data_IF_074348379626
#
_entry.id   IF_074348379626
#
_cell.length_a   1.000
_cell.length_b   1.000
_cell.length_c   1.000
_cell.angle_alpha   90.00
_cell.angle_beta   90.00
_cell.angle_gamma   90.00
#
_symmetry.space_group_name_H-M   'P 1'
#
loop_
_entity.id
_entity.type
_entity.pdbx_description
1 polymer ?
#
# COMPACT_ATOMS: atom_id res chain seq x y z
N UNK A 1 33.92 -22.95 -23.04
CA UNK A 1 33.19 -22.49 -21.68
C UNK A 1 32.49 -20.95 -22.56
N UNK A 2 31.40 -21.43 -22.49
CA UNK A 2 29.87 -20.10 -22.97
C UNK A 2 29.23 -19.51 -22.16
N UNK A 3 29.47 -18.55 -21.98
CA UNK A 3 28.99 -17.22 -20.97
C UNK A 3 27.64 -17.17 -21.44
N UNK A 4 26.60 -17.45 -21.16
CA UNK A 4 25.10 -17.39 -21.43
C UNK A 4 25.11 -16.24 -20.49
N UNK A 5 25.15 -14.86 -21.67
CA UNK A 5 24.88 -13.77 -21.65
C UNK A 5 23.28 -14.02 -21.49
N UNK A 6 22.30 -14.13 -20.01
CA UNK A 6 20.94 -13.93 -19.42
C UNK A 6 20.71 -12.55 -19.92
N UNK A 7 19.78 -12.37 -21.51
CA UNK A 7 19.73 -10.67 -21.40
C UNK A 7 18.83 -10.63 -20.09
N UNK A 8 19.36 -9.38 -19.57
CA UNK A 8 18.80 -8.33 -18.45
C UNK A 8 17.65 -8.53 -18.06
N UNK A 9 16.61 -8.09 -19.50
CA UNK A 9 15.23 -8.74 -19.46
C UNK A 9 14.88 -9.67 -19.25
N UNK A 10 15.71 -10.84 -19.24
CA UNK A 10 15.03 -11.88 -18.44
C UNK A 10 15.17 -12.21 -16.95
N UNK A 11 15.79 -11.43 -16.55
CA UNK A 11 15.98 -11.71 -15.21
C UNK A 11 14.46 -10.67 -14.23
N UNK A 12 14.42 -11.43 -12.67
CA UNK A 12 13.04 -11.32 -12.33
C UNK A 12 13.00 -9.59 -12.06
N UNK A 13 14.03 -9.08 -12.03
CA UNK A 13 13.41 -7.47 -12.03
C UNK A 13 13.18 -6.98 -13.46
N UNK A 14 13.86 -7.55 -14.61
CA UNK A 14 13.45 -7.12 -15.82
C UNK A 14 12.02 -7.34 -16.26
N UNK A 15 11.95 -8.44 -15.59
CA UNK A 15 10.40 -9.13 -16.04
C UNK A 15 9.62 -8.24 -15.49
N UNK A 16 9.72 -7.78 -13.88
CA UNK A 16 8.95 -7.10 -13.06
C UNK A 16 8.94 -5.80 -13.57
N UNK A 17 9.06 -5.07 -14.16
CA UNK A 17 9.94 -3.71 -14.78
C UNK A 17 8.68 -3.20 -16.28
N UNK A 18 8.86 -4.82 -16.69
CA UNK A 18 7.89 -5.01 -17.99
C UNK A 18 6.85 -5.25 -17.45
N UNK A 19 6.38 -5.45 -16.56
CA UNK A 19 4.67 -5.26 -15.75
C UNK A 19 4.16 -4.51 -15.44
N UNK A 20 5.03 -3.74 -14.73
CA UNK A 20 4.94 -2.25 -14.15
C UNK A 20 4.76 -1.20 -15.46
N UNK A 21 5.87 -1.40 -16.57
CA UNK A 21 5.01 -0.47 -17.54
C UNK A 21 4.36 -0.94 -18.28
N UNK A 22 3.39 -2.32 -18.59
CA UNK A 22 2.59 -2.64 -19.08
C UNK A 22 1.65 -2.37 -18.29
N UNK A 23 1.70 -2.72 -16.93
CA UNK A 23 0.37 -1.97 -15.98
C UNK A 23 0.51 0.10 -16.32
N UNK A 24 0.85 0.89 -16.45
CA UNK A 24 0.87 1.89 -16.60
C UNK A 24 0.53 2.39 -18.00
N UNK A 25 0.70 1.62 -18.66
CA UNK A 25 0.79 2.15 -20.40
C UNK A 25 -0.72 1.55 -20.24
N UNK A 26 -1.42 0.21 -19.84
CA UNK A 26 -2.49 -0.27 -19.95
C UNK A 26 -3.79 0.84 -19.18
N UNK A 27 -3.25 1.34 -18.01
CA UNK A 27 -4.50 2.68 -17.35
C UNK A 27 -4.29 4.14 -18.72
N UNK A 28 -3.00 4.10 -18.71
CA UNK A 28 -3.13 5.20 -19.51
C UNK A 28 -3.60 5.29 -21.04
N UNK A 29 -3.56 4.02 -21.41
CA UNK A 29 -4.98 4.12 -22.86
C UNK A 29 -5.95 4.04 -22.61
N UNK A 30 -6.32 3.44 -20.82
CA UNK A 30 -8.04 3.06 -20.86
C UNK A 30 -8.52 4.31 -20.34
N UNK A 31 -7.75 5.62 -19.48
CA UNK A 31 -7.39 6.35 -18.52
C UNK A 31 -9.04 7.42 -19.14
N UNK A 32 -8.98 7.41 -20.88
CA UNK A 32 -10.18 8.31 -21.28
C UNK A 32 -11.37 7.88 -21.35
N UNK A 33 -11.43 6.51 -21.03
CA UNK A 33 -12.88 5.77 -21.75
C UNK A 33 -14.22 6.17 -20.72
N UNK A 34 -14.15 6.72 -19.71
CA UNK A 34 -15.33 6.94 -18.59
C UNK A 34 -14.85 8.04 -18.47
N UNK A 35 -15.96 8.94 -17.98
CA UNK A 35 -16.02 10.69 -17.74
C UNK A 35 -15.10 10.89 -16.24
N UNK A 36 -15.27 12.22 -15.53
CA UNK A 36 -14.28 12.37 -14.66
C UNK A 36 -15.42 11.71 -13.48
N UNK A 37 -14.87 11.06 -12.83
CA UNK A 37 -15.18 10.41 -11.41
C UNK A 37 -15.76 11.60 -10.21
N UNK A 38 -16.55 11.50 -9.97
CA UNK A 38 -17.25 12.39 -8.57
C UNK A 38 -16.03 12.77 -8.04
N UNK A 39 -15.33 12.13 -7.14
CA UNK A 39 -14.16 12.83 -6.14
C UNK A 39 -13.50 13.19 -6.82
N UNK A 40 -12.94 13.21 -8.56
CA UNK A 40 -11.80 13.47 -8.74
C UNK A 40 -12.13 15.23 -9.25
N UNK A 41 -13.29 15.48 -9.52
CA UNK A 41 -13.80 16.78 -9.62
C UNK A 41 -13.54 17.79 -8.16
N UNK A 42 -13.75 16.67 -6.66
CA UNK A 42 -13.88 17.73 -5.75
C UNK A 42 -11.80 17.49 -5.86
N UNK A 43 -11.06 16.43 -5.53
CA UNK A 43 -9.83 17.04 -5.52
C UNK A 43 -9.48 18.01 -6.43
N UNK A 44 -9.93 18.12 -7.89
CA UNK A 44 -9.38 19.01 -8.70
C UNK A 44 -9.71 20.50 -7.96
N UNK A 45 -11.31 20.52 -7.70
CA UNK A 45 -11.84 22.15 -6.68
C UNK A 45 -10.70 22.39 -5.43
N UNK A 46 -10.27 21.49 -4.91
CA UNK A 46 -9.19 21.14 -3.78
C UNK A 46 -7.84 21.95 -4.40
N UNK A 47 -7.04 21.25 -5.65
CA UNK A 47 -6.14 21.42 -5.80
C UNK A 47 -5.92 23.01 -6.46
N UNK A 48 -7.47 23.64 -6.57
CA UNK A 48 -7.26 25.01 -6.85
C UNK A 48 -7.21 26.31 -5.35
N UNK A 49 -7.68 25.57 -4.61
CA UNK A 49 -7.19 25.68 -3.15
C UNK A 49 -6.64 25.10 -2.16
N UNK A 50 -5.07 25.12 -2.45
CA UNK A 50 -4.20 24.54 -1.88
C UNK A 50 -4.64 24.73 -0.25
N UNK A 51 -4.62 23.67 0.63
CA UNK A 51 -4.44 24.13 2.07
C UNK A 51 -3.56 22.82 3.02
N UNK A 52 -3.91 22.81 3.87
CA UNK A 52 -3.24 21.95 4.67
C UNK A 52 -3.82 20.96 5.44
N UNK A 53 -4.87 20.95 5.37
CA UNK A 53 -6.39 19.56 5.23
C UNK A 53 -7.14 20.36 4.13
N UNK A 54 -8.36 19.15 4.43
CA UNK A 54 -9.42 19.18 4.11
C UNK A 54 -10.61 18.23 4.72
N UNK A 55 -12.06 18.98 5.11
CA UNK A 55 -12.66 17.89 5.85
C UNK A 55 -12.40 16.32 5.75
N UNK A 56 -12.41 16.09 4.50
CA UNK A 56 -12.58 13.77 4.39
C UNK A 56 -11.50 13.80 3.87
N UNK A 57 -10.46 14.09 3.75
CA UNK A 57 -8.84 14.14 2.93
C UNK A 57 -7.48 15.33 3.76
N UNK A 58 -6.57 14.25 4.04
CA UNK A 58 -5.18 15.08 4.06
C UNK A 58 -5.11 15.65 2.74
N UNK A 59 -3.92 16.63 2.73
CA UNK A 59 -3.69 17.69 1.91
C UNK A 59 -2.91 16.92 0.24
N UNK A 60 -2.33 15.52 0.28
CA UNK A 60 -1.79 15.35 -0.54
C UNK A 60 -2.37 15.05 -2.28
N UNK A 61 -3.63 14.78 -1.87
CA UNK A 61 -4.56 14.46 -3.21
C UNK A 61 -4.63 15.79 -3.91
N UNK A 62 -5.12 16.78 -3.29
CA UNK A 62 -5.02 17.71 -3.62
C UNK A 62 -3.93 18.98 -4.49
N UNK A 63 -2.94 18.72 -3.73
CA UNK A 63 -1.47 18.77 -4.70
C UNK A 63 -0.88 18.07 -5.77
N UNK A 64 -1.47 16.92 -5.73
CA UNK A 64 -1.18 15.71 -6.92
C UNK A 64 -2.33 16.52 -8.21
N UNK A 65 -3.03 16.55 -7.54
CA UNK A 65 -4.49 16.98 -8.55
C UNK A 65 -4.03 18.62 -9.42
N UNK A 66 -3.36 19.10 -8.34
CA UNK A 66 -2.74 20.76 -8.61
C UNK A 66 -1.89 20.30 -9.65
N UNK A 67 -0.79 19.27 -9.40
CA UNK A 67 0.29 19.07 -10.10
C UNK A 67 -0.10 18.57 -11.42
N UNK A 68 -0.95 17.27 -11.21
CA UNK A 68 -1.87 17.18 -12.72
C UNK A 68 -2.24 17.79 -13.50
N UNK A 69 -3.32 19.08 -13.32
CA UNK A 69 -3.60 19.81 -13.83
C UNK A 69 -2.13 20.82 -14.54
N UNK A 70 -1.57 21.43 -13.84
CA UNK A 70 -0.26 21.88 -13.86
C UNK A 70 0.67 21.77 -15.16
N UNK A 71 0.69 19.96 -15.25
CA UNK A 71 1.52 19.29 -16.25
C UNK A 71 1.00 19.15 -17.34
N UNK A 72 -0.24 18.66 -17.00
CA UNK A 72 -1.15 18.25 -18.61
C UNK A 72 -2.00 18.94 -18.85
N UNK A 73 -2.95 19.93 -18.49
CA UNK A 73 -3.75 20.34 -18.54
C UNK A 73 -4.93 20.35 -18.38
N UNK A 74 -6.85 20.64 -18.90
CA UNK A 74 -7.56 19.58 -18.53
C UNK A 74 -7.77 18.38 -19.03
N UNK A 75 -6.54 17.50 -19.61
CA UNK A 75 -6.38 16.53 -20.08
C UNK A 75 -6.76 15.22 -19.35
N UNK A 76 -8.10 14.83 -19.43
CA UNK A 76 -8.40 13.78 -18.44
C UNK A 76 -6.79 12.22 -17.76
N UNK A 77 -6.60 11.78 -19.24
CA UNK A 77 -5.53 10.87 -18.85
C UNK A 77 -3.89 11.21 -17.98
N UNK A 78 -3.75 12.87 -18.31
CA UNK A 78 -2.59 13.23 -17.47
C UNK A 78 -3.31 13.64 -16.10
N UNK A 79 -4.77 13.81 -15.68
CA UNK A 79 -5.21 13.76 -14.09
C UNK A 79 -4.72 11.99 -13.20
N UNK A 80 -5.01 11.03 -14.54
CA UNK A 80 -5.22 10.05 -13.83
C UNK A 80 -3.27 9.34 -14.03
N UNK A 81 -2.46 10.25 -14.75
CA UNK A 81 -1.39 9.58 -14.77
C UNK A 81 -0.79 9.10 -13.39
N UNK A 82 -0.65 9.72 -12.19
CA UNK A 82 -0.23 10.07 -11.24
C UNK A 82 -0.77 8.62 -10.56
N UNK A 83 -2.09 8.33 -10.25
CA UNK A 83 -2.69 7.17 -9.81
C UNK A 83 -1.93 6.02 -10.47
N UNK A 84 -2.18 6.14 -12.13
CA UNK A 84 -1.35 4.73 -13.05
C UNK A 84 0.02 4.60 -12.61
N UNK A 85 0.66 5.65 -12.18
CA UNK A 85 2.36 5.47 -11.82
C UNK A 85 2.13 4.66 -10.46
N UNK A 86 1.59 5.39 -9.53
CA UNK A 86 1.54 4.91 -8.03
C UNK A 86 1.39 2.96 -8.31
N UNK A 87 0.35 2.83 -9.29
CA UNK A 87 -0.20 1.49 -9.46
C UNK A 87 0.71 0.57 -10.50
N UNK A 88 1.48 1.00 -11.33
CA UNK A 88 2.98 0.42 -11.74
C UNK A 88 3.86 0.28 -10.42
N UNK A 89 4.05 1.00 -10.01
CA UNK A 89 5.20 1.45 -8.85
C UNK A 89 4.88 0.26 -8.28
N UNK A 90 3.38 -0.09 -7.43
CA UNK A 90 2.99 -0.86 -6.65
C UNK A 90 3.39 -2.55 -7.22
N UNK A 91 3.24 -2.57 -8.34
CA UNK A 91 3.56 -3.91 -9.33
C UNK A 91 5.04 -4.27 -8.95
N UNK A 92 5.67 -3.08 -9.15
CA UNK A 92 7.14 -3.52 -8.98
C UNK A 92 7.68 -3.57 -7.51
N UNK A 93 7.25 -2.98 -6.44
CA UNK A 93 7.92 -3.09 -5.35
C UNK A 93 7.03 -4.75 -4.58
N UNK A 94 5.68 -5.08 -4.92
CA UNK A 94 5.73 -6.32 -4.95
C UNK A 94 6.52 -7.07 -5.37
N UNK A 95 7.12 -7.22 -6.66
CA UNK A 95 8.26 -8.19 -7.42
C UNK A 95 9.78 -8.03 -6.05
N UNK A 96 9.72 -6.63 -5.91
CA UNK A 96 10.92 -6.30 -4.95
C UNK A 96 10.92 -6.82 -3.44
N UNK A 97 9.97 -7.06 -2.60
CA UNK A 97 9.31 -7.51 -1.81
C UNK A 97 9.68 -8.90 -1.79
N UNK A 98 9.22 -9.72 -2.64
CA UNK A 98 9.03 -11.09 -2.97
C UNK A 98 11.01 -11.50 -3.34
N UNK A 99 11.82 -10.56 -3.94
CA UNK A 99 12.81 -11.05 -4.05
C UNK A 99 13.93 -10.25 -2.62
N UNK A 100 13.76 -9.54 -1.71
CA UNK A 100 13.77 -9.54 -0.29
C UNK A 100 13.44 -10.41 0.26
N UNK A 101 12.71 -11.20 0.14
CA UNK A 101 12.49 -12.42 0.99
C UNK A 101 12.87 -13.57 0.33
N UNK A 102 13.63 -13.68 -0.32
CA UNK A 102 14.25 -14.60 -1.20
C UNK A 102 14.23 -15.20 -2.63
N UNK A 103 13.21 -14.64 -2.55
CA UNK A 103 12.58 -15.05 -3.94
C UNK A 103 13.25 -14.95 -5.22
N UNK A 104 13.41 -16.18 -6.23
CA UNK A 104 14.04 -16.40 -7.55
C UNK A 104 12.97 -15.39 -8.46
N UNK A 105 13.21 -15.44 -9.83
CA UNK A 105 12.69 -14.99 -10.64
C UNK A 105 11.02 -15.13 -10.70
N UNK A 106 10.73 -16.59 -10.51
CA UNK A 106 9.09 -16.85 -10.42
C UNK A 106 8.27 -16.01 -9.52
N UNK A 107 8.93 -15.99 -8.13
CA UNK A 107 8.61 -15.68 -7.05
C UNK A 107 8.48 -14.00 -7.13
N UNK A 108 9.42 -13.40 -7.98
CA UNK A 108 9.38 -12.22 -8.05
C UNK A 108 7.59 -11.38 -9.42
N UNK A 109 8.17 -12.67 -10.38
CA UNK A 109 7.05 -12.33 -11.51
C UNK A 109 5.91 -12.84 -10.98
N UNK A 110 5.10 -13.09 -10.33
CA UNK A 110 4.22 -14.72 -10.04
C UNK A 110 3.57 -13.17 -8.53
N UNK A 111 4.28 -12.67 -8.04
CA UNK A 111 3.69 -11.50 -6.73
C UNK A 111 3.76 -10.10 -7.47
N UNK A 112 4.29 -9.80 -8.74
CA UNK A 112 3.82 -8.75 -9.38
C UNK A 112 2.69 -9.18 -10.37
N UNK A 113 2.63 -9.81 -11.10
CA UNK A 113 1.26 -10.36 -11.96
C UNK A 113 0.09 -10.55 -11.37
N UNK A 114 0.41 -10.99 -9.94
CA UNK A 114 -0.92 -10.80 -8.81
C UNK A 114 -1.65 -9.60 -8.16
N UNK A 115 -0.65 -8.62 -8.25
CA UNK A 115 -0.80 -7.10 -8.05
C UNK A 115 -2.19 -6.65 -9.22
N UNK A 116 -1.56 -7.24 -10.46
CA UNK A 116 -1.91 -6.77 -11.56
C UNK A 116 -3.51 -7.56 -11.78
N UNK A 117 -3.43 -8.77 -11.54
CA UNK A 117 -4.85 -9.43 -11.35
C UNK A 117 -5.84 -8.69 -10.54
N UNK A 118 -5.82 -8.64 -9.89
CA UNK A 118 -6.38 -7.89 -8.36
C UNK A 118 -6.99 -6.84 -8.78
N UNK A 119 -8.69 -7.02 -9.08
CA UNK A 119 -10.20 -5.77 -9.78
C UNK A 119 -9.76 -5.05 -8.56
N UNK A 120 -9.80 -4.76 -7.76
CA UNK A 120 -10.23 -3.44 -7.04
C UNK A 120 -8.77 -2.48 -6.92
N UNK A 121 -7.48 -3.05 -7.56
CA UNK A 121 -6.44 -1.92 -7.56
C UNK A 121 -6.52 -1.68 -9.26
N UNK A 122 -7.41 -2.20 -9.87
CA UNK A 122 -7.49 -1.48 -11.33
C UNK A 122 -8.50 -0.64 -11.36
N UNK A 123 -9.40 -0.57 -10.38
CA UNK A 123 -10.17 0.42 -10.10
C UNK A 123 -9.80 1.52 -9.49
N UNK A 124 -8.75 1.86 -8.24
CA UNK A 124 -8.19 2.50 -7.59
C UNK A 124 -7.24 3.30 -8.39
N UNK A 125 -6.07 2.63 -8.86
CA UNK A 125 -5.46 3.39 -10.10
C UNK A 125 -5.79 3.60 -11.09
N UNK A 126 -7.25 3.77 -11.83
CA UNK A 126 -7.65 4.64 -12.43
C UNK A 126 -8.07 5.56 -12.67
N UNK A 127 -8.52 6.08 -11.37
CA UNK A 127 -8.90 7.37 -10.98
C UNK A 127 -7.93 7.70 -9.81
N UNK A 128 -8.03 9.50 -9.68
CA UNK A 128 -7.81 9.95 -8.94
C UNK A 128 -7.88 10.07 -7.69
N UNK A 129 -7.69 8.93 -6.79
CA UNK A 129 -8.15 8.95 -5.30
C UNK A 129 -6.77 8.74 -4.28
N UNK A 130 -7.12 8.79 -3.07
CA UNK A 130 -6.29 8.82 -1.61
C UNK A 130 -5.73 7.24 -2.21
N UNK A 131 -6.94 6.46 -2.77
CA UNK A 131 -6.75 4.68 -2.08
C UNK A 131 -5.46 4.82 -3.21
N UNK A 132 -5.26 4.91 -4.31
CA UNK A 132 -4.51 4.69 -5.67
C UNK A 132 -3.08 4.85 -5.11
N UNK A 133 -2.80 5.57 -3.86
CA UNK A 133 -1.11 6.09 -2.82
C UNK A 133 -1.01 5.05 -2.29
N UNK A 134 -2.55 4.79 -1.20
CA UNK A 134 -1.88 3.88 0.07
C UNK A 134 -1.06 2.69 -0.10
N UNK A 135 -1.65 1.47 -1.06
CA UNK A 135 -0.83 0.55 -1.26
C UNK A 135 0.64 0.39 -1.89
N UNK A 136 1.24 1.51 -2.43
CA UNK A 136 2.33 2.04 -2.90
C UNK A 136 3.06 2.46 -1.28
N UNK A 137 2.40 3.68 -0.48
CA UNK A 137 3.68 4.00 0.58
C UNK A 137 3.02 2.79 1.68
N UNK A 138 2.64 2.07 1.95
CA UNK A 138 2.15 0.76 3.07
C UNK A 138 2.96 -0.11 2.69
N UNK A 139 3.58 -0.58 1.32
CA UNK A 139 4.44 -1.41 0.51
C UNK A 139 6.08 -0.91 0.90
N UNK A 140 6.05 0.53 0.57
CA UNK A 140 7.19 1.38 0.80
C UNK A 140 7.93 1.37 2.48
N UNK A 141 6.83 1.01 3.39
CA UNK A 141 6.99 0.93 4.85
C UNK A 141 7.71 -0.47 5.21
N UNK A 142 6.59 -1.18 4.07
CA UNK A 142 7.27 -2.52 4.99
C UNK A 142 8.56 -3.07 3.74
N UNK A 143 8.47 -2.37 2.76
CA UNK A 143 10.28 -2.43 2.63
C UNK A 143 10.81 -2.15 3.63
N UNK A 144 10.60 -1.04 3.95
CA UNK A 144 11.62 -0.38 5.25
C UNK A 144 12.00 -1.31 6.39
N UNK A 145 10.73 -2.31 6.70
CA UNK A 145 10.71 -3.12 7.95
C UNK A 145 11.39 -4.93 7.31
N UNK A 146 11.34 -4.58 5.79
CA UNK A 146 12.36 -5.85 5.77
C UNK A 146 13.26 -6.26 5.57
N UNK A 147 14.35 -4.36 4.93
CA UNK A 147 15.22 -4.20 4.82
C UNK A 147 16.25 -4.01 5.96
N UNK A 148 15.62 -3.58 7.31
CA UNK A 148 16.20 -3.83 8.93
C UNK A 148 16.02 -4.81 9.26
N UNK A 149 15.20 -5.71 8.69
CA UNK A 149 15.21 -7.13 9.67
C UNK A 149 16.88 -7.64 8.80
N UNK A 150 16.84 -7.62 7.43
CA UNK A 150 17.48 -8.45 6.44
C UNK A 150 19.22 -7.69 6.93
N UNK A 151 18.87 -6.35 7.14
CA UNK A 151 20.60 -5.69 7.13
C UNK A 151 20.50 -5.57 8.61
N UNK A 152 19.92 -5.80 9.13
CA UNK A 152 20.02 -5.63 10.47
C UNK A 152 20.27 -3.64 11.06
N UNK A 153 19.73 -3.00 10.48
CA UNK A 153 20.23 -1.66 10.04
C UNK A 153 18.98 -0.87 10.55
N UNK A 154 19.16 0.33 11.67
CA UNK A 154 18.22 0.39 12.09
C UNK A 154 17.82 2.01 11.43
N UNK A 155 18.79 2.72 10.42
CA UNK A 155 18.44 2.98 9.87
C UNK A 155 17.21 3.40 8.36
N UNK A 156 16.55 2.01 8.31
CA UNK A 156 15.44 2.04 7.66
C UNK A 156 14.11 2.37 8.43
N UNK A 157 14.49 2.67 9.65
CA UNK A 157 13.11 2.83 10.28
C UNK A 157 13.19 4.58 10.14
N UNK A 158 14.23 5.44 10.02
CA UNK A 158 14.19 7.01 9.64
C UNK A 158 13.10 6.87 8.49
N UNK A 159 13.43 6.23 7.24
CA UNK A 159 13.00 5.70 5.99
C UNK A 159 11.59 5.49 6.31
N UNK A 160 11.16 4.92 6.77
CA UNK A 160 9.65 4.11 7.50
C UNK A 160 8.91 5.20 8.07
N UNK A 161 9.35 6.06 8.87
CA UNK A 161 8.97 7.07 9.15
C UNK A 161 8.92 8.11 8.59
N UNK A 162 9.59 8.60 6.89
CA UNK A 162 9.57 9.34 6.09
C UNK A 162 8.17 8.49 5.41
N UNK A 163 8.09 8.07 5.31
CA UNK A 163 6.83 7.08 4.05
C UNK A 163 5.32 7.31 4.81
N UNK A 164 6.05 7.08 6.12
CA UNK A 164 4.55 7.10 7.46
C UNK A 164 4.04 8.65 7.20
N UNK A 165 4.80 9.52 7.49
CA UNK A 165 4.34 11.17 7.20
C UNK A 165 3.70 11.51 6.23
N UNK A 166 4.14 10.89 4.83
CA UNK A 166 3.63 11.18 3.47
C UNK A 166 2.25 10.41 3.58
N UNK A 167 2.44 8.91 4.17
CA UNK A 167 0.73 8.54 4.37
C UNK A 167 -0.08 9.09 5.12
N UNK A 168 0.44 10.05 6.09
CA UNK A 168 -0.48 10.62 7.25
C UNK A 168 -1.08 11.71 5.85
N UNK A 169 -0.48 12.42 4.98
CA UNK A 169 -0.31 13.21 4.52
C UNK A 169 -1.18 12.90 3.15
N UNK A 170 -1.48 11.65 2.68
CA UNK A 170 -2.57 11.22 1.98
C UNK A 170 -3.77 10.47 2.67
N UNK A 171 -3.65 9.42 3.24
CA UNK A 171 -4.79 9.02 3.95
C UNK A 171 -4.59 8.49 5.23
N UNK A 172 -5.50 9.15 6.38
CA UNK A 172 -5.39 8.86 7.93
C UNK A 172 -5.36 7.03 8.10
N UNK A 173 -5.91 6.32 7.57
CA UNK A 173 -5.70 4.87 7.43
C UNK A 173 -4.48 4.01 7.51
N UNK A 174 -3.13 5.23 7.12
CA UNK A 174 -1.71 4.51 7.41
C UNK A 174 -1.95 4.49 8.99
N UNK A 175 -1.93 5.06 9.83
CA UNK A 175 -2.39 5.42 11.15
C UNK A 175 -2.61 4.13 12.34
N UNK A 176 -3.71 2.87 10.93
CA UNK A 176 -3.73 1.87 12.17
C UNK A 176 -2.84 1.00 11.38
N UNK A 177 -1.98 1.01 10.28
CA UNK A 177 -0.78 0.18 10.04
C UNK A 177 0.32 0.29 10.87
N UNK A 178 0.46 1.65 11.10
CA UNK A 178 1.54 2.13 12.08
C UNK A 178 1.64 1.40 13.18
N UNK A 179 -0.13 1.21 14.19
CA UNK A 179 0.03 0.74 15.15
C UNK A 179 0.09 -0.91 15.08
N UNK A 180 -0.37 -1.42 13.74
CA UNK A 180 -0.36 -3.03 14.11
C UNK A 180 1.29 -3.59 13.97
N UNK A 181 1.95 -2.05 13.01
CA UNK A 181 3.51 -2.57 13.03
C UNK A 181 4.10 -2.41 14.58
N UNK A 182 3.95 -1.41 15.21
CA UNK A 182 3.94 -1.55 16.76
C UNK A 182 3.91 -2.83 17.56
N UNK A 183 2.95 -2.97 17.43
CA UNK A 183 2.22 -4.28 17.90
C UNK A 183 2.95 -5.35 17.70
N UNK A 184 2.93 -6.10 16.13
CA UNK A 184 3.76 -6.65 15.62
C UNK A 184 5.37 -7.11 16.11
N UNK A 185 6.10 -5.69 15.82
CA UNK A 185 7.42 -5.90 16.59
C UNK A 185 7.50 -6.16 18.22
N UNK A 186 6.54 -5.61 18.96
CA UNK A 186 6.44 -5.66 20.37
C UNK A 186 6.39 -7.28 20.57
N UNK A 187 5.75 -8.08 20.00
CA UNK A 187 5.60 -9.58 20.05
C UNK A 187 6.02 -10.22 19.51
N UNK A 188 7.73 -9.81 18.58
CA UNK A 188 8.05 -10.52 17.82
C UNK A 188 9.93 -9.97 18.05
N UNK A 189 11.00 -11.16 18.37
CA UNK A 189 12.10 -10.23 18.67
C UNK A 189 12.64 -9.19 17.93
N UNK A 190 11.84 -8.55 16.90
CA UNK A 190 12.17 -7.13 16.08
C UNK A 190 11.81 -6.10 17.44
N UNK A 191 11.20 -6.44 18.35
CA UNK A 191 10.88 -5.41 19.21
C UNK A 191 12.00 -4.64 19.99
N UNK A 192 13.30 -5.01 19.45
CA UNK A 192 14.96 -5.30 19.48
C UNK A 192 15.16 -3.79 18.79
N UNK A 193 14.13 -2.84 17.93
CA UNK A 193 14.57 -1.62 17.36
C UNK A 193 13.63 -0.53 18.34
N UNK A 194 12.82 -1.07 18.81
CA UNK A 194 11.92 -0.14 19.56
C UNK A 194 13.17 0.56 20.30
N UNK A 195 14.37 0.00 21.08
CA UNK A 195 15.42 0.09 21.74
C UNK A 195 16.22 1.25 20.82
N UNK A 196 16.20 1.17 19.87
CA UNK A 196 17.29 2.19 18.74
C UNK A 196 16.52 3.50 18.29
N UNK A 197 17.69 4.46 18.85
CA UNK A 197 17.58 6.01 18.44
C UNK A 197 16.92 6.49 17.42
N UNK A 198 17.39 5.64 16.18
CA UNK A 198 16.57 5.45 14.50
C UNK A 198 15.15 5.37 14.56
N UNK A 199 14.42 4.55 15.42
CA UNK A 199 13.19 3.97 15.21
C UNK A 199 12.11 5.51 15.73
N UNK A 200 12.86 6.21 16.98
CA UNK A 200 12.42 6.91 17.89
C UNK A 200 12.54 8.59 16.77
N UNK A 201 13.86 8.78 15.78
CA UNK A 201 14.23 9.72 15.04
C UNK A 201 12.86 9.65 13.96
N UNK A 202 12.67 8.53 13.21
CA UNK A 202 11.99 8.35 12.51
C UNK A 202 10.52 8.53 13.11
N UNK A 203 10.06 8.41 13.69
CA UNK A 203 8.74 8.63 14.53
C UNK A 203 8.51 10.05 14.21
N UNK A 204 9.71 11.12 15.24
CA UNK A 204 9.62 12.10 14.92
C UNK A 204 9.77 12.80 13.49
N UNK A 205 10.39 12.43 12.46
CA UNK A 205 10.01 13.02 11.42
C UNK A 205 8.66 12.97 10.76
N UNK A 206 8.19 11.58 11.07
CA UNK A 206 7.00 11.22 10.54
C UNK A 206 5.74 12.10 11.08
N UNK A 207 5.97 12.84 12.11
CA UNK A 207 5.19 13.96 13.17
C UNK A 207 5.68 14.77 12.30
N UNK A 208 6.76 15.25 11.83
CA UNK A 208 7.14 16.74 11.45
C UNK A 208 6.13 16.65 10.21
N UNK A 209 6.37 16.14 9.49
CA UNK A 209 5.88 16.02 8.09
C UNK A 209 4.38 15.85 7.83
N UNK A 210 3.49 15.34 9.26
CA UNK A 210 2.13 15.19 9.44
C UNK A 210 1.30 16.76 10.24
N UNK A 211 2.70 17.26 11.19
CA UNK A 211 2.37 18.45 11.73
C UNK A 211 1.65 19.83 10.73
N UNK A 212 1.80 20.00 9.51
CA UNK A 212 0.77 21.29 8.68
C UNK A 212 -0.25 20.50 9.40
N UNK A 213 -0.49 19.38 8.58
CA UNK A 213 -1.81 19.20 8.61
C UNK A 213 -2.92 18.86 9.96
N UNK A 214 -2.05 18.32 10.96
CA UNK A 214 -2.68 18.20 12.27
C UNK A 214 -3.26 19.37 12.90
N UNK A 215 -2.02 20.64 12.37
CA UNK A 215 -2.28 22.64 12.65
C UNK A 215 -3.88 22.32 12.12
N UNK A 216 -3.33 22.29 10.56
CA UNK A 216 -4.83 22.69 10.13
C UNK A 216 -6.23 22.13 10.63
N UNK A 217 -6.01 20.47 11.21
CA UNK A 217 -7.22 19.57 11.89
C UNK A 217 -7.63 20.49 12.82
N UNK A 218 -6.65 20.95 13.84
CA UNK A 218 -6.60 21.39 15.54
C UNK A 218 -7.38 23.24 15.35
N UNK A 219 -7.40 23.91 14.28
CA UNK A 219 -7.83 25.27 14.20
C UNK A 219 -9.16 25.23 13.17
N UNK A 220 -9.47 23.98 12.98
CA UNK A 220 -10.96 23.83 12.32
C UNK A 220 -11.63 22.59 12.93
N UNK A 221 -11.07 22.55 14.28
CA UNK A 221 -12.28 21.94 14.94
C UNK A 221 -12.22 20.25 14.76
N UNK A 222 -11.70 19.70 14.02
CA UNK A 222 -11.33 18.06 13.22
C UNK A 222 -11.99 17.97 13.01
N UNK A 223 -12.49 18.78 11.49
CA UNK A 223 -13.91 18.39 10.77
C UNK A 223 -13.76 16.89 10.04
N UNK A 224 -12.90 16.10 10.06
CA UNK A 224 -12.90 14.97 9.55
C UNK A 224 -14.27 14.19 11.01
N UNK A 225 -13.26 14.09 12.09
CA UNK A 225 -14.10 13.25 12.90
C UNK A 225 -15.49 14.16 13.31
N UNK A 226 -15.94 15.13 13.03
CA UNK A 226 -17.43 15.06 12.63
C UNK A 226 -17.92 14.68 11.57
N UNK A 227 -17.08 14.54 10.35
CA UNK A 227 -17.51 14.24 8.95
C UNK A 227 -17.88 12.02 9.28
N UNK A 228 -16.92 11.56 10.44
CA UNK A 228 -17.26 10.27 10.52
C UNK A 228 -18.17 10.04 11.62
N UNK A 229 -18.34 10.72 12.47
CA UNK A 229 -19.38 11.48 13.24
C UNK A 229 -21.36 10.76 12.01
N UNK A 230 -20.97 12.09 11.57
CA UNK A 230 -22.49 12.25 10.64
C UNK A 230 -22.01 10.99 9.66
N UNK A 231 -21.61 9.63 9.20
CA UNK A 231 -21.36 9.38 8.17
C UNK A 231 -22.22 7.84 9.06
N UNK A 232 -21.72 7.78 10.65
CA UNK A 232 -22.13 6.21 11.29
C UNK A 232 -23.00 6.72 11.62
N UNK A 233 -23.84 7.93 11.47
CA UNK A 233 -25.50 7.94 12.47
C UNK A 233 -26.25 7.72 11.15
N UNK A 234 -25.83 8.32 9.57
CA UNK A 234 -26.63 8.39 8.78
C UNK A 234 -26.91 6.98 8.13
N UNK A 235 -26.34 5.89 8.74
CA UNK A 235 -26.60 4.48 8.21
C UNK A 235 -26.29 4.21 6.98
N UNK A 236 -25.81 4.88 6.32
CA UNK A 236 -25.33 4.54 4.78
C UNK A 236 -23.97 3.70 4.52
N UNK A 237 -23.10 3.52 5.34
CA UNK A 237 -21.99 2.23 5.20
C UNK A 237 -22.85 0.76 5.15
N UNK A 238 -21.76 0.39 4.42
CA UNK A 238 -22.79 -1.38 4.39
C UNK A 238 -21.68 -1.99 5.60
N UNK A 239 -22.20 -2.26 6.75
CA UNK A 239 -21.58 -2.79 7.97
C UNK A 239 -21.38 -4.42 7.28
N UNK A 240 -20.68 -4.78 7.25
CA UNK A 240 -20.44 -6.54 7.15
C UNK A 240 -19.69 -7.07 8.23
N UNK A 241 -20.45 -8.45 8.57
CA UNK A 241 -19.97 -9.06 9.99
C UNK A 241 -18.92 -9.62 9.39
N UNK A 242 -18.05 -10.75 10.72
CA UNK A 242 -16.81 -10.68 10.03
C UNK A 242 -16.57 -11.64 9.22
N UNK A 243 -17.58 -12.63 9.39
CA UNK A 243 -17.63 -13.92 8.16
C UNK A 243 -17.17 -13.07 6.99
N UNK A 244 -18.42 -12.51 6.34
CA UNK A 244 -19.11 -11.87 5.36
C UNK A 244 -17.70 -10.71 5.12
N UNK A 245 -16.69 -9.85 6.45
CA UNK A 245 -15.39 -8.77 5.77
C UNK A 245 -14.57 -9.70 5.05
N UNK A 246 -14.33 -11.43 5.19
CA UNK A 246 -13.23 -12.29 4.81
C UNK A 246 -13.76 -12.69 3.69
N UNK A 247 -15.19 -13.22 3.27
CA UNK A 247 -15.61 -13.29 1.96
C UNK A 247 -15.32 -12.20 1.09
N UNK A 248 -15.30 -10.90 1.50
CA UNK A 248 -15.30 -9.91 0.45
C UNK A 248 -13.91 -9.26 0.25
N UNK A 249 -12.77 -10.13 1.22
CA UNK A 249 -11.55 -9.84 1.13
C UNK A 249 -11.03 -10.79 0.14
N UNK A 250 -11.81 -12.10 0.05
CA UNK A 250 -11.37 -13.49 -1.33
C UNK A 250 -11.73 -12.30 -2.24
N UNK A 251 -13.22 -11.69 -2.76
CA UNK A 251 -13.73 -11.30 -3.62
C UNK A 251 -13.06 -10.16 -3.92
N UNK A 252 -12.93 -9.01 -3.81
CA UNK A 252 -12.31 -8.23 -3.83
C UNK A 252 -11.02 -8.09 -4.48
N UNK A 253 -9.93 -9.31 -3.96
CA UNK A 253 -8.26 -9.26 -4.14
C UNK A 253 -8.73 -10.55 -5.40
N UNK A 254 -9.79 -10.83 -6.29
CA UNK A 254 -9.57 -11.80 -6.83
C UNK A 254 -9.65 -13.50 -6.69
N UNK A 255 -10.60 -13.97 -6.52
CA UNK A 255 -11.05 -15.45 -5.71
C UNK A 255 -9.94 -15.97 -5.75
N UNK A 256 -9.58 -16.29 -7.51
CA UNK A 256 -8.45 -17.10 -8.00
C UNK A 256 -7.24 -16.62 -7.29
N UNK A 257 -6.66 -15.88 -6.43
CA UNK A 257 -5.30 -15.14 -5.85
C UNK A 257 -5.56 -15.70 -4.39
N UNK A 258 -6.69 -16.61 -4.26
CA UNK A 258 -7.04 -16.74 -2.74
C UNK A 258 -5.66 -17.53 -2.07
N UNK A 259 -5.67 -18.83 -2.72
CA UNK A 259 -4.46 -19.83 -2.21
C UNK A 259 -3.17 -19.03 -2.48
N UNK A 260 -2.84 -18.26 -3.05
CA UNK A 260 -1.65 -17.28 -3.25
C UNK A 260 -1.47 -16.42 -2.18
N UNK A 261 -2.24 -15.56 -1.80
CA UNK A 261 -2.19 -14.87 -0.54
C UNK A 261 -2.47 -15.32 0.55
N UNK A 262 -3.16 -16.47 1.05
CA UNK A 262 -3.29 -17.46 1.84
C UNK A 262 -2.24 -18.38 2.41
N UNK A 263 -1.74 -18.92 1.56
CA UNK A 263 -0.01 -19.25 1.01
C UNK A 263 0.71 -18.58 1.96
N UNK A 264 0.90 -17.50 1.15
CA UNK A 264 1.57 -16.03 1.90
C UNK A 264 1.53 -16.13 3.36
N UNK A 265 0.05 -16.14 3.95
CA UNK A 265 -0.16 -15.83 5.34
C UNK A 265 0.31 -17.06 5.95
N UNK A 266 0.54 -18.24 5.82
CA UNK A 266 0.82 -19.28 6.16
C UNK A 266 2.64 -19.49 6.18
N UNK A 267 2.98 -18.97 4.80
CA UNK A 267 4.34 -18.68 5.20
C UNK A 267 5.52 -18.40 5.88
N UNK A 268 4.76 -16.74 6.23
CA UNK A 268 5.04 -15.79 7.32
C UNK A 268 5.12 -16.45 8.30
N UNK A 269 4.24 -17.63 8.80
CA UNK A 269 4.10 -18.05 9.93
C UNK A 269 5.14 -19.20 10.71
N UNK A 270 4.87 -20.52 9.54
CA UNK A 270 5.05 -21.13 9.71
C UNK A 270 6.22 -22.10 8.56
N UNK A 271 6.42 -21.08 7.37
CA UNK A 271 7.77 -21.50 6.72
C UNK A 271 9.14 -21.40 6.93
N UNK A 272 10.19 -22.03 6.61
CA UNK A 272 11.46 -22.11 7.40
C UNK A 272 11.92 -20.50 7.16
N UNK A 273 12.14 -20.08 6.12
CA UNK A 273 12.57 -18.88 6.15
C UNK A 273 12.00 -17.78 6.23
N UNK A 274 10.10 -18.04 6.02
CA UNK A 274 9.44 -16.70 6.38
C UNK A 274 9.37 -16.35 7.66
N UNK A 275 9.26 -17.51 8.67
CA UNK A 275 9.56 -16.79 10.40
C UNK A 275 10.33 -15.76 10.61
N UNK A 276 11.39 -15.61 9.74
CA UNK A 276 12.13 -14.30 9.56
C UNK A 276 11.76 -13.13 9.44
N UNK A 277 10.22 -12.92 8.87
CA UNK A 277 9.52 -12.19 8.50
C UNK A 277 8.50 -11.91 9.33
N UNK A 278 7.72 -13.03 10.39
CA UNK A 278 6.39 -13.27 11.35
C UNK A 278 5.88 -12.02 11.78
N UNK A 279 6.60 -10.89 11.14
CA UNK A 279 6.20 -10.04 12.21
C UNK A 279 5.28 -9.16 11.36
N UNK A 280 5.33 -8.96 9.76
CA UNK A 280 4.61 -8.68 8.94
C UNK A 280 3.02 -10.00 8.69
N UNK A 281 2.99 -11.02 9.09
CA UNK A 281 2.17 -11.95 9.02
C UNK A 281 1.14 -11.15 10.38
N UNK A 282 1.47 -10.99 11.49
CA UNK A 282 1.23 -10.24 12.87
C UNK A 282 0.46 -9.04 12.37
N UNK A 283 1.04 -8.12 11.66
CA UNK A 283 0.42 -6.75 11.27
C UNK A 283 -0.84 -7.04 10.32
N UNK A 284 -0.31 -8.00 9.08
CA UNK A 284 -1.61 -8.59 8.82
C UNK A 284 -2.92 -8.51 9.33
N UNK A 285 -3.00 -9.57 10.57
CA UNK A 285 -4.00 -10.63 11.15
C UNK A 285 -4.14 -9.12 12.16
N UNK A 286 -3.27 -8.71 12.74
CA UNK A 286 -4.10 -7.55 13.51
C UNK A 286 -4.95 -6.34 12.67
N UNK A 287 -4.21 -5.93 11.71
CA UNK A 287 -5.05 -5.24 10.81
C UNK A 287 -6.31 -5.56 10.63
N UNK A 288 -6.89 -6.77 9.83
CA UNK A 288 -7.49 -7.59 9.69
C UNK A 288 -8.52 -7.60 10.71
N UNK A 289 -8.40 -7.49 11.95
CA UNK A 289 -9.05 -8.12 12.79
C UNK A 289 -9.80 -6.67 13.26
N UNK A 290 -8.40 -5.02 13.38
CA UNK A 290 -8.82 -4.01 13.42
C UNK A 290 -10.44 -3.41 12.67
N UNK A 291 -9.99 -3.64 10.89
CA UNK A 291 -11.10 -3.47 10.52
C UNK A 291 -12.45 -3.83 10.67
N UNK A 292 -12.33 -5.45 10.82
CA UNK A 292 -13.37 -6.12 11.33
C UNK A 292 -14.44 -5.62 12.82
N UNK A 293 -13.43 -5.30 13.88
CA UNK A 293 -14.09 -4.88 15.02
C UNK A 293 -14.11 -3.33 15.02
N UNK A 294 -13.75 -2.46 14.14
CA UNK A 294 -14.01 -1.30 13.97
C UNK A 294 -14.90 -0.83 12.86
N UNK A 295 -15.62 -1.97 12.20
CA UNK A 295 -16.60 -1.72 10.70
C UNK A 295 -15.72 -0.99 9.96
N UNK A 296 -14.92 -1.33 9.60
CA UNK A 296 -14.09 -0.65 8.35
C UNK A 296 -14.85 -0.94 7.07
N UNK A 297 -14.34 -0.42 5.95
CA UNK A 297 -14.79 -0.53 4.18
C UNK A 297 -14.03 -1.72 4.29
N UNK A 298 -14.52 -2.95 3.39
CA UNK A 298 -13.66 -3.86 2.69
C UNK A 298 -12.41 -3.55 2.12
N UNK A 299 -12.51 -2.52 1.12
CA UNK A 299 -11.05 -2.04 1.01
C UNK A 299 -10.39 -1.44 1.65
N UNK A 300 -9.95 -1.50 2.90
CA UNK A 300 -9.32 -0.84 3.41
C UNK A 300 -8.18 -1.52 3.81
N UNK A 301 -8.34 -2.75 3.78
CA UNK A 301 -7.22 -3.88 4.21
C UNK A 301 -6.24 -4.01 2.50
N UNK A 302 -7.06 -3.66 1.53
CA UNK A 302 -6.54 -4.23 0.10
C UNK A 302 -5.17 -3.53 0.22
N UNK A 303 -4.70 -2.25 0.99
CA UNK A 303 -3.26 -1.78 0.93
C UNK A 303 -2.01 -2.66 1.45
N UNK A 304 -2.38 -4.05 2.28
CA UNK A 304 -1.53 -4.79 2.61
C UNK A 304 -1.27 -5.97 1.85
N UNK A 305 -1.96 -6.41 1.00
CA UNK A 305 -1.90 -7.44 0.19
C UNK A 305 -0.84 -7.82 -0.69
N UNK A 306 0.36 -6.45 -1.73
CA UNK A 306 1.11 -6.95 -1.98
C UNK A 306 1.89 -7.26 -1.42
N UNK A 307 2.46 -7.65 0.17
CA UNK A 307 3.19 -8.42 0.93
C UNK A 307 2.80 -9.48 1.34
N UNK A 308 1.57 -10.28 0.95
CA UNK A 308 1.03 -10.99 1.37
C UNK A 308 1.23 -12.45 -0.06
N UNK A 309 0.71 -11.59 -1.27
CA UNK A 309 1.23 -11.85 -2.30
C UNK A 309 2.71 -12.16 -2.95
N UNK A 310 3.62 -11.38 -2.18
CA UNK A 310 5.10 -11.79 -2.37
C UNK A 310 5.95 -12.94 -1.43
N UNK A 311 4.85 -12.87 -0.32
CA UNK A 311 5.14 -14.02 0.50
C UNK A 311 4.72 -15.31 0.06
N UNK A 312 3.80 -15.33 -0.54
CA UNK A 312 2.95 -16.54 -1.08
C UNK A 312 3.95 -16.83 -2.44
N UNK A 313 4.28 -16.02 -3.11
CA UNK A 313 4.74 -16.32 -4.24
C UNK A 313 6.35 -16.81 -3.95
N UNK A 314 6.62 -16.37 -3.41
CA UNK A 314 8.26 -17.13 -2.46
C UNK A 314 7.83 -18.53 -1.68
N UNK A 315 6.72 -18.36 -1.45
CA UNK A 315 6.45 -19.94 -0.43
C UNK A 315 6.49 -21.04 -1.24
N UNK A 316 5.41 -20.68 -2.65
CA UNK A 316 5.26 -21.45 -3.95
C UNK A 316 6.24 -21.70 -4.36
N UNK A 317 7.56 -21.35 -4.55
CA UNK A 317 8.55 -21.24 -5.75
C UNK A 317 9.49 -22.31 -4.76
N UNK A 318 9.52 -22.04 -3.80
CA UNK A 318 10.17 -22.64 -2.77
C UNK A 318 9.62 -24.35 -2.89
N UNK A 319 8.45 -24.57 -2.50
CA UNK A 319 8.01 -25.97 -2.96
C UNK A 319 8.09 -26.85 -4.12
N UNK A 320 8.13 -25.88 -4.83
CA UNK A 320 8.32 -25.88 -6.67
C UNK A 320 9.87 -26.42 -7.07
N UNK A 321 10.98 -26.09 -6.16
CA UNK A 321 12.17 -26.16 -6.29
C UNK A 321 12.86 -27.46 -5.42
N UNK A 322 11.93 -27.80 -4.49
CA UNK A 322 12.12 -29.07 -3.96
C UNK A 322 11.81 -30.10 -4.40
#
# INVERSE_FOLDING_TARGET
MSARSTSRFFSGEGVVLVLAGAKLIFHLLTAGRYGIFRDELYYLACGEHLDCGYVDQPPLIALVAWTARHLFGDWLPGLRFFPALAGAATVWLAGKLAREMGGGAFAQFLAALAVICVPIYLVMHHWLTMNAFEPLVWMACVWCIIRAINRDNACYWIWFGVFTGVGMETKYGIAFFVVTVVIGLVLTRERRFLAKKQFWIGAAIAFLIFLPNLIWLIRHDFPFLELMRNIRQTHRDVVRGPIAFLLDQAQIMNPILFPLWLGGLIWLFLGHEGRRFRVLGIVYVVLLATFIVLRGKNYYLASIYPLLFAAGAVGLENITNT
#
